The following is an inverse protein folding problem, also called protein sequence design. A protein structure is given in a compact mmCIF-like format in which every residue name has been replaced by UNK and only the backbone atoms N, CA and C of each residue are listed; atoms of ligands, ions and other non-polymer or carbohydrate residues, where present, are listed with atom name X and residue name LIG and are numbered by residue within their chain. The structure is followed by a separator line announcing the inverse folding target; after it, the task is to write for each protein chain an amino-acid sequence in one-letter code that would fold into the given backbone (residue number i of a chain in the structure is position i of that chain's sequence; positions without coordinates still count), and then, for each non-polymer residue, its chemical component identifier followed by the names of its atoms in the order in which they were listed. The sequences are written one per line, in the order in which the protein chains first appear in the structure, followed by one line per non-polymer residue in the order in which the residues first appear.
data_IF_732514373397
#
_entry.id   IF_732514373397
#
_cell.length_a   1.000
_cell.length_b   1.000
_cell.length_c   1.000
_cell.angle_alpha   90.00
_cell.angle_beta   90.00
_cell.angle_gamma   90.00
#
_symmetry.space_group_name_H-M   'P 1'
#
loop_
_entity.id
_entity.type
_entity.pdbx_description
1 polymer ?
#
# COMPACT_ATOMS: atom_id res chain seq x y z
N UNK A 1 -1.10 -21.55 3.67
CA UNK A 1 -1.78 -20.64 2.86
C UNK A 1 -3.12 -21.85 2.48
N UNK A 2 -4.27 -21.56 2.85
CA UNK A 2 -5.04 -22.43 2.26
C UNK A 2 -5.96 -21.97 0.86
N UNK A 3 -6.37 -22.93 0.09
CA UNK A 3 -7.05 -22.76 -1.22
C UNK A 3 -8.06 -23.43 -1.62
N UNK A 4 -9.07 -23.41 -1.88
CA UNK A 4 -10.59 -24.07 -2.41
C UNK A 4 -10.06 -24.37 -3.73
N UNK A 5 -10.35 -25.60 -3.95
CA UNK A 5 -9.89 -26.22 -5.40
C UNK A 5 -11.16 -25.80 -7.06
N UNK A 6 -12.34 -25.65 -6.03
CA UNK A 6 -13.28 -24.26 -7.14
C UNK A 6 -13.35 -23.27 -6.32
N UNK A 7 -14.28 -22.36 -7.34
CA UNK A 7 -15.20 -21.38 -6.66
C UNK A 7 -16.43 -21.49 -5.95
N UNK A 8 -17.04 -22.42 -5.99
CA UNK A 8 -18.03 -22.71 -5.63
C UNK A 8 -17.78 -23.34 -3.79
N UNK A 9 -16.13 -23.80 -3.85
CA UNK A 9 -15.86 -24.11 -2.40
C UNK A 9 -15.75 -23.15 -1.49
N UNK A 10 -15.49 -21.96 -1.81
CA UNK A 10 -14.96 -20.70 -1.22
C UNK A 10 -15.55 -20.20 -0.18
N UNK A 11 -17.03 -19.70 -0.42
CA UNK A 11 -18.26 -19.90 0.76
C UNK A 11 -18.18 -20.87 1.76
N UNK A 12 -18.51 -22.06 1.28
CA UNK A 12 -18.20 -23.26 2.23
C UNK A 12 -17.03 -23.43 2.92
N UNK A 13 -15.65 -23.06 2.30
CA UNK A 13 -14.38 -23.09 3.10
C UNK A 13 -14.60 -22.18 4.39
N UNK A 14 -14.74 -20.75 3.80
CA UNK A 14 -14.89 -19.49 4.83
C UNK A 14 -15.62 -20.22 6.37
N UNK A 15 -16.79 -20.68 5.92
CA UNK A 15 -18.16 -21.16 7.04
C UNK A 15 -17.33 -22.29 7.66
N UNK A 16 -16.99 -23.51 6.91
CA UNK A 16 -15.96 -24.34 7.69
C UNK A 16 -14.71 -23.92 8.22
N UNK A 17 -13.92 -23.21 8.33
CA UNK A 17 -12.77 -22.66 9.23
C UNK A 17 -13.46 -22.23 10.13
N UNK A 18 -14.57 -21.21 10.01
CA UNK A 18 -14.87 -20.32 10.90
C UNK A 18 -15.74 -21.57 12.47
N UNK A 19 -16.14 -22.56 11.98
CA UNK A 19 -16.78 -23.59 12.54
C UNK A 19 -15.70 -24.04 13.87
N UNK A 20 -14.72 -24.65 12.56
CA UNK A 20 -13.51 -24.91 13.66
C UNK A 20 -12.66 -24.29 14.30
N UNK A 21 -12.38 -22.67 14.17
CA UNK A 21 -11.78 -21.78 15.07
C UNK A 21 -13.04 -22.09 16.08
N UNK A 22 -14.26 -21.96 16.09
CA UNK A 22 -14.98 -22.06 17.31
C UNK A 22 -14.85 -23.66 18.15
N UNK A 23 -14.62 -24.41 17.67
CA UNK A 23 -14.51 -25.81 18.18
C UNK A 23 -13.01 -25.71 19.05
N UNK A 24 -12.08 -25.35 18.42
CA UNK A 24 -10.35 -25.40 18.67
C UNK A 24 -9.96 -23.90 18.88
N UNK A 25 -9.87 -23.37 20.11
CA UNK A 25 -9.13 -21.89 20.37
C UNK A 25 -7.66 -21.96 20.25
N UNK A 26 -7.22 -23.16 19.61
CA UNK A 26 -5.53 -23.37 18.82
C UNK A 26 -5.23 -23.26 17.35
N UNK A 27 -6.59 -23.46 16.63
CA UNK A 27 -6.87 -22.83 15.65
C UNK A 27 -6.60 -21.49 14.81
N UNK A 28 -6.71 -20.93 14.23
CA UNK A 28 -7.13 -19.25 13.94
C UNK A 28 -6.93 -19.71 12.12
N UNK A 29 -7.96 -19.00 11.77
CA UNK A 29 -7.70 -18.31 9.90
C UNK A 29 -8.37 -17.43 9.82
N UNK A 30 -7.74 -16.90 9.22
CA UNK A 30 -7.92 -14.85 8.53
C UNK A 30 -7.71 -14.88 7.08
N UNK A 31 -7.89 -13.81 6.47
CA UNK A 31 -7.63 -13.85 5.15
C UNK A 31 -6.50 -12.12 5.16
N UNK A 32 -5.22 -12.46 4.99
CA UNK A 32 -3.85 -11.71 4.48
C UNK A 32 -4.61 -10.35 3.76
N UNK A 33 -4.94 -9.43 3.83
CA UNK A 33 -5.16 -8.49 3.42
C UNK A 33 -4.35 -7.56 2.05
N UNK A 34 -2.50 -7.97 2.62
CA UNK A 34 -1.99 -7.66 1.23
C UNK A 34 -2.14 -8.48 0.16
N UNK A 35 -2.11 -9.74 0.71
CA UNK A 35 -1.80 -11.30 -0.44
C UNK A 35 -3.37 -11.19 -0.66
N UNK A 36 -4.04 -11.10 -0.44
CA UNK A 36 -5.47 -12.14 -0.52
C UNK A 36 -5.92 -13.33 -0.38
N UNK A 37 -4.49 -14.20 0.04
CA UNK A 37 -4.84 -15.56 0.87
C UNK A 37 -5.68 -15.65 1.94
N UNK A 38 -6.34 -16.74 2.00
CA UNK A 38 -6.73 -16.90 3.31
C UNK A 38 -5.53 -17.80 4.52
N UNK A 39 -5.25 -17.87 5.18
CA UNK A 39 -4.10 -18.43 6.01
C UNK A 39 -5.17 -18.90 7.37
N UNK A 40 -3.79 -20.00 7.70
CA UNK A 40 -4.49 -21.35 8.37
C UNK A 40 -3.28 -21.49 9.78
N UNK A 41 -3.20 -20.76 10.56
CA UNK A 41 -2.23 -21.35 11.93
C UNK A 41 -2.83 -22.09 12.86
N UNK A 42 -2.06 -23.03 13.17
CA UNK A 42 -2.06 -23.83 14.17
C UNK A 42 -0.88 -24.62 15.03
N UNK A 43 -1.03 -25.28 16.24
CA UNK A 43 0.22 -25.54 16.71
C UNK A 43 1.10 -26.28 16.04
N UNK A 44 0.91 -26.73 15.44
CA UNK A 44 2.34 -27.94 14.66
C UNK A 44 1.47 -28.07 13.14
N UNK A 45 2.28 -28.82 12.16
CA UNK A 45 1.94 -29.17 11.06
C UNK A 45 0.70 -30.60 10.93
N UNK A 46 1.42 -31.29 12.00
CA UNK A 46 0.38 -32.38 12.07
C UNK A 46 -1.17 -31.79 12.23
N UNK A 47 -1.11 -30.86 13.17
CA UNK A 47 -2.42 -30.01 13.70
C UNK A 47 -3.18 -29.31 12.30
N UNK A 48 -2.40 -28.50 11.80
CA UNK A 48 -3.34 -28.23 10.09
C UNK A 48 -3.66 -29.18 9.24
N UNK A 49 -2.64 -30.84 9.14
CA UNK A 49 -3.17 -31.85 8.42
C UNK A 49 -4.41 -32.11 9.04
N UNK A 50 -4.57 -32.34 10.39
CA UNK A 50 -6.02 -32.40 10.48
C UNK A 50 -7.40 -32.12 10.24
N UNK A 51 -6.52 -30.67 10.63
CA UNK A 51 -7.43 -29.66 9.84
C UNK A 51 -8.11 -29.78 8.69
N UNK A 52 -7.34 -29.79 7.51
CA UNK A 52 -7.11 -30.36 6.46
C UNK A 52 -8.62 -30.89 5.97
N UNK A 53 -7.86 -32.12 6.58
CA UNK A 53 -8.58 -33.46 6.54
C UNK A 53 -10.17 -33.54 6.74
N UNK A 54 -10.20 -32.97 8.25
CA UNK A 54 -11.97 -32.05 8.22
C UNK A 54 -12.33 -31.68 7.45
N UNK A 55 -11.86 -30.89 6.78
CA UNK A 55 -12.34 -29.77 5.72
C UNK A 55 -13.14 -30.34 4.65
N UNK A 56 -12.23 -31.38 4.17
CA UNK A 56 -12.56 -32.87 3.45
C UNK A 56 -13.81 -33.75 3.85
N UNK A 57 -13.46 -34.32 4.73
CA UNK A 57 -14.33 -35.21 5.03
C UNK A 57 -15.97 -34.58 5.67
N UNK A 58 -15.83 -34.27 6.75
CA UNK A 58 -17.11 -33.18 7.29
C UNK A 58 -17.63 -32.10 6.54
N UNK A 59 -16.83 -31.09 6.50
CA UNK A 59 -17.44 -30.38 5.30
C UNK A 59 -17.57 -30.36 3.37
N UNK A 60 -17.19 -31.63 3.25
CA UNK A 60 -16.90 -31.55 1.63
C UNK A 60 -16.13 -30.39 1.24
N UNK A 61 -15.27 -29.54 1.74
CA UNK A 61 -14.39 -28.67 1.12
C UNK A 61 -12.93 -29.30 0.30
N UNK A 62 -13.13 -29.64 -0.51
CA UNK A 62 -11.45 -28.91 -1.12
C UNK A 62 -10.48 -28.63 -1.39
N UNK A 63 -9.31 -28.54 -0.72
CA UNK A 63 -8.53 -27.35 -0.72
C UNK A 63 -7.03 -27.50 -0.68
N UNK A 64 -6.54 -26.75 -1.46
CA UNK A 64 -5.02 -26.99 -1.83
C UNK A 64 -3.71 -26.16 -0.41
N UNK A 65 -3.37 -26.59 -0.20
CA UNK A 65 -2.37 -25.87 1.03
C UNK A 65 -0.98 -25.91 0.37
N UNK A 66 -0.07 -25.08 0.60
CA UNK A 66 0.99 -24.03 0.53
C UNK A 66 1.62 -23.32 1.29
N UNK A 67 2.83 -22.50 1.16
CA UNK A 67 3.15 -21.65 1.62
C UNK A 67 2.39 -20.20 1.43
N UNK A 68 2.49 -19.51 2.18
CA UNK A 68 1.90 -18.16 1.82
C UNK A 68 3.01 -17.53 1.47
N UNK A 69 2.30 -16.58 0.76
CA UNK A 69 3.22 -15.72 0.05
C UNK A 69 3.66 -14.72 0.80
N UNK A 70 5.00 -14.18 0.79
CA UNK A 70 5.83 -12.85 0.74
C UNK A 70 5.40 -11.79 0.84
N UNK A 71 4.85 -10.87 1.78
CA UNK A 71 4.54 -9.41 1.41
C UNK A 71 5.69 -8.50 1.19
N UNK A 72 6.18 -8.30 0.17
CA UNK A 72 7.55 -7.45 -0.20
C UNK A 72 6.62 -5.96 -0.08
N UNK A 73 7.79 -5.25 0.56
CA UNK A 73 7.58 -4.01 0.69
C UNK A 73 9.00 -2.90 0.25
N UNK A 74 8.78 -2.11 -0.05
CA UNK A 74 9.92 -0.92 -0.48
C UNK A 74 10.62 -0.08 0.34
N UNK A 75 11.25 0.65 0.65
CA UNK A 75 11.83 1.86 1.53
C UNK A 75 13.08 2.51 1.16
N UNK A 76 12.91 3.59 1.70
CA UNK A 76 13.70 4.65 1.50
C UNK A 76 15.24 4.47 2.58
N UNK A 77 16.39 4.56 2.70
CA UNK A 77 17.22 4.20 3.14
C UNK A 77 18.54 5.55 3.61
N UNK A 78 18.05 6.59 2.86
CA UNK A 78 18.86 8.09 3.14
C UNK A 78 18.02 9.15 2.66
N UNK A 79 17.93 10.23 3.34
CA UNK A 79 17.63 11.27 3.39
C UNK A 79 17.72 11.73 1.64
N UNK A 80 16.53 12.29 1.33
CA UNK A 80 16.98 12.60 -0.28
C UNK A 80 16.23 14.65 -0.26
N UNK A 81 16.93 15.08 -1.38
CA UNK A 81 15.85 16.18 -1.52
C UNK A 81 15.96 16.63 -3.15
N UNK A 82 14.57 16.57 -3.70
CA UNK A 82 14.19 16.64 -5.03
C UNK A 82 13.13 17.59 -5.58
N UNK A 83 13.80 18.24 -6.11
CA UNK A 83 13.41 19.07 -7.35
C UNK A 83 12.35 19.04 -8.54
N UNK A 84 11.44 18.95 -8.33
CA UNK A 84 10.16 18.30 -8.65
C UNK A 84 9.82 19.64 -10.04
N UNK A 85 9.69 19.72 -11.39
CA UNK A 85 9.00 20.53 -11.88
C UNK A 85 7.85 19.82 -12.97
N UNK A 86 6.76 19.57 -12.61
CA UNK A 86 6.40 19.65 -14.10
C UNK A 86 5.33 20.35 -14.85
N UNK A 87 5.76 20.70 -15.89
CA UNK A 87 5.35 21.99 -17.12
C UNK A 87 4.86 21.30 -18.63
N UNK A 88 3.78 21.61 -18.94
CA UNK A 88 3.14 21.44 -20.20
C UNK A 88 2.96 22.01 -21.05
N UNK A 89 2.64 22.78 -21.72
CA UNK A 89 1.89 23.84 -22.69
C UNK A 89 2.36 22.87 -24.38
N UNK A 90 0.92 22.89 -24.30
CA UNK A 90 0.15 22.63 -25.76
C UNK A 90 -0.85 22.89 -26.48
N UNK A 91 -0.86 24.28 -27.13
CA UNK A 91 -1.69 24.70 -27.41
C UNK A 91 -2.92 25.42 -26.95
N UNK A 92 -3.08 26.20 -25.74
CA UNK A 92 -4.05 26.38 -25.10
C UNK A 92 -3.42 26.77 -23.42
N UNK A 93 -4.46 26.40 -22.68
CA UNK A 93 -4.10 26.49 -21.38
C UNK A 93 -3.15 25.22 -21.11
N UNK A 94 -1.97 25.84 -20.66
CA UNK A 94 -1.07 25.19 -20.06
C UNK A 94 -1.07 24.06 -18.65
N UNK A 95 -0.07 23.26 -17.87
CA UNK A 95 -0.05 22.66 -16.91
C UNK A 95 1.34 22.91 -16.33
N UNK A 96 1.27 23.30 -15.07
CA UNK A 96 1.92 23.65 -14.34
C UNK A 96 2.49 23.49 -13.02
N UNK A 97 3.60 22.58 -12.46
CA UNK A 97 3.30 22.01 -10.72
C UNK A 97 4.78 22.59 -10.40
N UNK A 98 5.58 23.25 -9.60
CA UNK A 98 6.39 22.84 -9.22
C UNK A 98 6.36 22.99 -7.70
N UNK A 99 7.57 21.70 -7.64
CA UNK A 99 7.51 21.43 -5.81
C UNK A 99 8.91 21.15 -5.38
N UNK A 100 9.49 21.47 -3.92
CA UNK A 100 10.73 21.13 -3.79
C UNK A 100 10.30 20.17 -2.45
N UNK A 101 10.89 19.08 -2.41
CA UNK A 101 10.21 17.70 -1.30
C UNK A 101 11.54 17.27 -0.58
N UNK A 102 11.71 16.93 0.64
CA UNK A 102 12.51 16.29 1.04
C UNK A 102 12.09 15.08 1.88
N UNK A 103 12.60 13.98 1.44
CA UNK A 103 12.30 12.81 1.65
C UNK A 103 13.33 12.38 2.59
N UNK A 104 12.49 11.88 3.85
CA UNK A 104 13.70 10.79 5.29
C UNK A 104 12.57 10.02 5.90
N UNK A 105 14.35 8.70 5.40
CA UNK A 105 13.05 7.76 6.25
C UNK A 105 12.80 7.64 7.45
N UNK A 106 11.45 7.01 7.57
CA UNK A 106 11.03 6.58 8.64
C UNK A 106 10.57 5.03 8.89
N UNK A 107 10.18 4.77 10.97
CA UNK A 107 10.34 3.63 10.71
C UNK A 107 9.35 2.61 10.05
N UNK A 108 9.68 1.27 9.15
CA UNK A 108 9.14 0.88 8.47
C UNK A 108 8.24 0.04 9.22
N UNK A 109 7.89 -0.18 10.54
CA UNK A 109 7.11 -1.38 11.32
C UNK A 109 6.30 -0.52 12.25
N UNK A 110 6.44 1.12 12.16
CA UNK A 110 5.77 1.93 12.89
C UNK A 110 3.79 1.66 12.44
N UNK A 111 3.47 2.47 13.17
CA UNK A 111 1.75 2.67 12.84
C UNK A 111 1.39 3.06 12.07
N UNK A 112 2.24 4.33 11.16
CA UNK A 112 2.24 5.24 10.02
C UNK A 112 3.40 4.62 9.13
N UNK A 113 3.21 4.55 8.11
CA UNK A 113 4.26 4.01 6.97
C UNK A 113 4.13 5.31 5.91
N UNK A 114 3.63 6.11 6.32
CA UNK A 114 3.90 7.46 5.22
C UNK A 114 3.31 8.94 6.12
N UNK A 115 4.23 9.66 6.39
CA UNK A 115 3.99 11.36 6.98
C UNK A 115 4.48 12.30 6.06
N UNK A 116 3.28 13.08 5.19
CA UNK A 116 3.20 14.32 4.58
C UNK A 116 3.38 15.68 5.51
N UNK A 117 4.53 16.60 5.89
CA UNK A 117 4.42 17.86 5.96
C UNK A 117 4.62 18.91 5.07
N UNK A 118 4.25 20.56 5.36
CA UNK A 118 4.53 21.28 4.59
C UNK A 118 5.22 22.01 5.87
N UNK A 119 6.58 22.66 4.98
CA UNK A 119 7.05 24.38 5.58
C UNK A 119 7.41 25.20 4.59
N UNK A 120 6.50 25.30 3.68
CA UNK A 120 6.23 26.25 2.33
C UNK A 120 6.29 27.52 3.11
N UNK A 121 6.74 28.60 3.10
CA UNK A 121 6.58 30.13 3.53
C UNK A 121 6.17 30.87 2.29
N UNK A 122 5.82 31.86 2.57
CA UNK A 122 5.74 33.21 1.52
C UNK A 122 4.63 33.07 0.47
N UNK A 123 4.35 31.79 0.49
CA UNK A 123 2.95 31.50 -0.26
C UNK A 123 3.41 30.99 -1.87
N UNK A 124 4.69 30.53 -1.63
CA UNK A 124 5.62 29.98 -2.57
C UNK A 124 5.17 28.67 -3.68
N UNK A 125 3.96 28.08 -2.76
CA UNK A 125 2.52 27.33 -3.32
C UNK A 125 1.34 27.59 -3.13
N UNK A 126 0.86 28.26 -3.03
CA UNK A 126 -0.99 28.21 -3.03
C UNK A 126 -1.14 27.11 -1.93
N UNK A 127 -1.66 27.21 -0.85
CA UNK A 127 -2.26 26.07 0.03
C UNK A 127 -3.05 25.18 -0.25
N UNK A 128 -4.42 25.91 -1.53
CA UNK A 128 -4.89 24.60 -1.92
C UNK A 128 -4.52 23.77 -2.60
N UNK A 129 -3.03 24.15 -3.29
CA UNK A 129 -2.82 23.07 -4.01
C UNK A 129 -1.46 21.67 -3.23
N UNK A 130 -1.56 22.33 -1.96
CA UNK A 130 -0.23 21.47 -1.19
C UNK A 130 -0.65 20.19 -1.13
N UNK A 131 -2.25 19.90 -0.29
CA UNK A 131 -2.84 18.55 -0.02
C UNK A 131 -2.11 17.95 -1.76
N UNK A 132 -2.44 18.14 -2.71
CA UNK A 132 -2.24 17.47 -3.93
C UNK A 132 -0.74 17.05 -4.22
N UNK A 133 0.19 17.61 -3.59
CA UNK A 133 1.41 17.39 -3.90
C UNK A 133 1.48 15.85 -2.44
N UNK A 134 1.16 16.09 -1.33
CA UNK A 134 0.86 15.00 -0.79
C UNK A 134 0.56 13.70 -0.98
N UNK A 135 -1.01 13.76 -1.85
CA UNK A 135 -1.68 12.63 -2.68
C UNK A 135 -0.67 12.09 -3.82
N UNK A 136 -0.22 13.01 -4.60
CA UNK A 136 0.78 12.61 -5.28
C UNK A 136 1.97 11.41 -5.09
N UNK A 137 2.73 11.73 -4.17
CA UNK A 137 3.75 10.89 -3.30
C UNK A 137 2.77 9.84 -2.72
N UNK A 138 1.94 10.04 -2.37
CA UNK A 138 1.35 8.85 -1.61
C UNK A 138 0.63 7.73 -3.05
N UNK A 139 0.37 8.06 -3.61
CA UNK A 139 -0.06 7.31 -4.79
C UNK A 139 1.13 6.74 -5.86
N UNK A 140 2.46 7.32 -5.77
CA UNK A 140 3.28 7.20 -6.50
C UNK A 140 3.97 5.53 -5.26
N UNK A 141 3.84 5.58 -3.95
CA UNK A 141 4.39 5.03 -3.37
C UNK A 141 3.35 3.80 -3.45
N UNK A 142 2.52 3.66 -3.70
CA UNK A 142 1.99 1.91 -4.06
C UNK A 142 2.67 1.01 -4.76
N UNK A 143 3.63 1.76 -5.97
CA UNK A 143 4.29 0.59 -6.71
C UNK A 143 5.43 1.39 -6.68
N UNK A 144 6.53 0.51 -6.10
CA UNK A 144 7.81 1.21 -6.02
C UNK A 144 8.72 0.72 -7.07
N UNK A 145 10.01 1.45 -7.43
CA UNK A 145 10.74 1.38 -8.54
C UNK A 145 11.73 0.10 -8.55
N UNK A 146 12.10 -0.57 -7.48
CA UNK A 146 12.77 -1.36 -7.09
C UNK A 146 12.40 -2.69 -8.12
N UNK A 147 10.55 -3.25 -7.42
CA UNK A 147 10.38 -4.13 -8.09
C UNK A 147 8.86 -4.43 -7.77
N UNK A 148 8.02 -2.71 -7.47
CA UNK A 148 7.02 -2.66 -7.90
C UNK A 148 5.97 -2.94 -6.65
N UNK A 149 6.69 -3.22 -5.78
CA UNK A 149 6.19 -3.84 -4.22
C UNK A 149 5.87 -1.73 -3.30
N UNK A 150 4.77 -1.74 -2.69
CA UNK A 150 4.41 -1.06 -2.08
C UNK A 150 5.83 -0.51 -1.09
N UNK A 151 5.77 1.09 -0.89
CA UNK A 151 7.17 1.61 -0.71
C UNK A 151 6.06 2.28 0.96
N UNK A 152 7.05 1.98 1.79
CA UNK A 152 6.45 2.29 3.30
C UNK A 152 8.02 2.82 4.20
N UNK A 153 7.27 3.71 5.43
CA UNK A 153 8.41 4.37 6.11
C UNK A 153 9.14 5.95 5.03
N UNK A 154 8.15 6.46 4.66
CA UNK A 154 8.55 7.75 3.93
C UNK A 154 7.97 8.84 5.11
N UNK A 155 9.07 10.04 5.13
CA UNK A 155 8.62 11.30 5.90
C UNK A 155 8.54 12.31 4.57
N UNK A 156 7.74 13.06 3.88
CA UNK A 156 8.13 13.62 2.82
C UNK A 156 7.20 15.27 3.35
N UNK A 157 8.45 16.09 3.57
CA UNK A 157 8.29 17.25 3.83
C UNK A 157 8.37 18.44 1.82
N UNK A 158 7.45 19.11 1.85
CA UNK A 158 7.52 19.78 0.77
C UNK A 158 7.39 21.49 1.33
N UNK A 159 9.07 21.68 0.71
CA UNK A 159 9.43 23.29 2.01
C UNK A 159 9.09 24.36 0.96
N UNK A 160 9.23 24.25 -0.37
CA UNK A 160 9.46 25.43 -1.50
C UNK A 160 9.05 24.58 -2.90
N UNK A 161 8.48 25.22 -3.91
CA UNK A 161 7.92 25.63 -5.06
C UNK A 161 7.89 26.87 -5.93
N UNK A 162 7.24 26.69 -6.67
CA UNK A 162 6.48 28.09 -7.82
C UNK A 162 5.32 27.78 -8.07
N UNK A 163 4.75 28.96 -8.69
CA UNK A 163 3.23 28.75 -9.34
C UNK A 163 3.05 29.84 -10.19
N UNK A 164 2.45 28.93 -11.56
CA UNK A 164 1.91 29.88 -12.25
C UNK A 164 0.54 30.32 -12.25
N UNK A 165 -0.18 31.36 -12.49
CA UNK A 165 -1.57 32.36 -11.95
C UNK A 165 -2.58 31.30 -13.01
N UNK A 166 -1.88 31.32 -14.63
CA UNK A 166 -2.95 30.56 -15.32
C UNK A 166 -2.80 29.01 -15.30
N UNK A 167 -1.90 28.19 -15.14
CA UNK A 167 -1.20 26.74 -15.51
C UNK A 167 -1.24 26.22 -14.28
N UNK A 168 -1.42 26.94 -13.24
CA UNK A 168 -1.30 25.97 -12.40
C UNK A 168 -2.51 25.34 -11.92
N UNK A 169 -2.90 23.89 -11.27
CA UNK A 169 -3.75 23.37 -10.56
C UNK A 169 -3.64 22.10 -9.27
N UNK A 170 -4.31 21.88 -8.88
CA UNK A 170 -4.48 20.69 -8.23
C UNK A 170 -3.38 19.06 -8.97
N UNK A 171 -4.36 18.94 -10.34
CA UNK A 171 -3.27 18.19 -11.10
C UNK A 171 -2.10 18.21 -11.34
N UNK A 172 -1.69 19.48 -11.48
CA UNK A 172 -0.34 19.84 -11.85
C UNK A 172 0.58 19.26 -10.65
N UNK A 173 0.01 19.65 -9.36
CA UNK A 173 0.67 19.48 -8.31
C UNK A 173 0.98 18.12 -7.66
N UNK A 174 -0.11 17.58 -8.02
CA UNK A 174 -0.74 15.95 -7.72
C UNK A 174 0.71 15.50 -8.57
N UNK A 175 0.77 15.70 -10.25
CA UNK A 175 1.57 15.15 -10.54
C UNK A 175 3.19 15.51 -10.73
N UNK A 176 3.18 16.55 -10.13
CA UNK A 176 4.63 17.32 -9.55
C UNK A 176 5.41 16.32 -8.15
N UNK A 177 4.04 16.08 -7.50
CA UNK A 177 3.77 15.78 -6.30
C UNK A 177 4.54 13.75 -6.53
N UNK A 178 4.06 13.53 -7.72
CA UNK A 178 4.18 12.05 -7.90
C UNK A 178 5.76 11.87 -8.49
N UNK A 179 5.88 12.39 -9.20
CA UNK A 179 7.50 12.43 -10.12
C UNK A 179 8.84 12.85 -8.95
N UNK A 180 8.06 13.55 -8.22
CA UNK A 180 9.46 13.94 -7.06
C UNK A 180 9.67 12.79 -6.26
N UNK A 181 8.79 11.78 -6.14
CA UNK A 181 8.80 10.54 -5.28
C UNK A 181 9.74 9.31 -6.42
#
# INVERSE_FOLDING_TARGET
AIEPKTKAGQGKMAEALAKLAEEDPTFRAHTDQETGQTIIAGMGELHLEIIVDRLLREFKVEANVGAPQVAYKESITKPVDIDSKYAKQSGGRGQYGHCKVKFEPMDVNGEETYKFESTVVGGAIPKEYIPAVGEGIEEAMKSGILGGFPVVGVHANVYDGSYHEVDSSEMAFHIAGSLAF
#
